data_IF_209490208598
#
_entry.id   IF_209490208598
#
_cell.length_a   1.000
_cell.length_b   1.000
_cell.length_c   1.000
_cell.angle_alpha   90.00
_cell.angle_beta   90.00
_cell.angle_gamma   90.00
#
_symmetry.space_group_name_H-M   'P 1'
#
loop_
_entity.id
_entity.type
_entity.pdbx_description
1 polymer ?
#
# COMPACT_ATOMS: atom_id res chain seq x y z
N UNK A 1 3.12 13.73 -13.24
CA UNK A 1 1.71 13.34 -12.57
C UNK A 1 1.40 14.11 -10.87
N UNK A 2 0.56 14.94 -10.88
CA UNK A 2 0.12 15.26 -9.15
C UNK A 2 -0.58 14.40 -8.71
N UNK A 3 -0.68 14.44 -7.50
CA UNK A 3 -1.12 13.48 -6.53
C UNK A 3 -3.04 13.95 -6.32
N UNK A 4 -3.77 13.06 -7.15
CA UNK A 4 -5.79 13.68 -7.17
C UNK A 4 -6.38 12.79 -6.16
N UNK A 5 -6.56 13.79 -5.22
CA UNK A 5 -6.98 12.76 -3.74
C UNK A 5 -8.79 12.67 -4.41
N UNK A 6 -9.57 13.19 -5.33
CA UNK A 6 -10.56 12.80 -5.49
C UNK A 6 -10.80 11.40 -6.39
N UNK A 7 -9.04 10.69 -7.20
CA UNK A 7 -8.94 9.54 -7.89
C UNK A 7 -8.62 8.13 -6.91
N UNK A 8 -9.99 7.72 -6.37
CA UNK A 8 -10.24 6.19 -5.92
C UNK A 8 -9.53 5.49 -7.16
N UNK A 9 -8.77 4.54 -6.91
CA UNK A 9 -8.58 3.20 -7.69
C UNK A 9 -8.80 1.96 -6.79
N UNK A 10 -9.76 0.82 -6.72
CA UNK A 10 -9.79 -0.41 -6.02
C UNK A 10 -8.55 -0.67 -6.59
N UNK A 11 -7.59 -1.33 -5.85
CA UNK A 11 -6.68 -2.53 -6.18
C UNK A 11 -6.63 -4.07 -5.39
N UNK A 12 -6.59 -4.75 -6.29
CA UNK A 12 -6.38 -6.16 -5.66
C UNK A 12 -5.17 -6.94 -6.03
N UNK A 13 -4.48 -7.33 -4.98
CA UNK A 13 -2.82 -7.78 -5.33
C UNK A 13 -2.63 -8.73 -4.32
N UNK A 14 -1.41 -9.12 -4.44
CA UNK A 14 -0.80 -9.91 -3.19
C UNK A 14 0.47 -8.75 -2.63
N UNK A 15 0.49 -8.73 -1.19
CA UNK A 15 1.45 -8.06 -0.58
C UNK A 15 2.42 -8.59 -0.44
N UNK A 16 3.83 -8.00 -1.17
CA UNK A 16 5.50 -8.90 -1.38
C UNK A 16 6.13 -8.15 -0.12
N UNK A 17 5.97 -6.89 0.14
CA UNK A 17 6.76 -6.42 1.17
C UNK A 17 5.22 -4.93 1.94
N UNK A 18 5.90 -5.15 3.18
CA UNK A 18 5.34 -4.05 4.23
C UNK A 18 6.45 -2.86 5.03
N UNK A 19 6.87 -2.29 4.76
CA UNK A 19 7.46 -1.06 5.81
C UNK A 19 6.82 -0.23 6.71
N UNK A 20 6.97 -0.40 7.77
CA UNK A 20 6.50 0.31 8.77
C UNK A 20 7.31 1.23 9.43
N UNK A 21 7.94 2.22 8.88
CA UNK A 21 8.69 3.15 9.73
C UNK A 21 8.31 4.62 9.22
N UNK A 22 9.52 5.44 9.75
CA UNK A 22 9.13 7.46 9.62
C UNK A 22 10.22 7.45 8.78
N UNK A 23 9.65 8.35 7.93
CA UNK A 23 8.55 9.54 7.96
C UNK A 23 7.98 8.85 6.94
N UNK A 24 7.68 7.70 6.54
CA UNK A 24 6.55 6.93 5.21
C UNK A 24 6.52 5.08 5.66
N UNK A 25 4.96 4.94 6.03
CA UNK A 25 4.83 3.63 5.50
C UNK A 25 4.19 3.20 4.33
N UNK A 26 4.95 2.09 3.79
CA UNK A 26 4.80 1.61 2.38
C UNK A 26 4.55 -0.04 2.06
N UNK A 27 3.34 -0.43 1.32
CA UNK A 27 3.35 -1.33 0.94
C UNK A 27 3.66 -1.50 -0.41
N UNK A 28 4.12 -2.68 -0.36
CA UNK A 28 4.63 -3.60 -2.21
C UNK A 28 3.54 -4.33 -2.04
N UNK A 29 3.11 -4.25 -3.76
CA UNK A 29 2.16 -5.60 -4.16
C UNK A 29 2.12 -5.73 -5.65
N UNK A 30 2.10 -7.00 -5.44
CA UNK A 30 2.02 -7.68 -6.99
C UNK A 30 0.16 -7.51 -7.62
N UNK A 31 -0.08 -6.84 -8.48
CA UNK A 31 -1.24 -7.30 -9.03
C UNK A 31 -0.97 -8.21 -10.50
N UNK A 32 -2.39 -8.99 -10.72
CA UNK A 32 -2.98 -9.29 -12.64
C UNK A 32 -3.35 -8.40 -13.14
N UNK A 33 -2.84 -7.39 -13.89
CA UNK A 33 -3.65 -6.25 -15.03
C UNK A 33 -4.40 -7.46 -15.66
N UNK A 34 -5.16 -6.72 -16.49
CA UNK A 34 -6.40 -6.83 -17.45
C UNK A 34 -5.58 -7.71 -18.74
N UNK A 35 -4.46 -7.59 -19.03
CA UNK A 35 -3.74 -7.68 -19.50
C UNK A 35 -3.23 -8.62 -19.52
N UNK A 36 -3.26 -9.56 -18.35
CA UNK A 36 -2.72 -11.05 -17.77
C UNK A 36 -0.93 -10.79 -17.13
N UNK A 37 -0.63 -9.48 -17.17
CA UNK A 37 0.57 -9.16 -16.62
C UNK A 37 0.61 -8.56 -15.49
N UNK A 38 1.55 -9.27 -14.48
CA UNK A 38 1.71 -8.56 -13.15
C UNK A 38 2.48 -7.58 -13.43
N UNK A 39 1.45 -6.69 -12.16
CA UNK A 39 2.49 -5.45 -12.67
C UNK A 39 2.89 -5.28 -10.76
N UNK A 40 4.16 -4.52 -10.53
CA UNK A 40 4.60 -4.07 -9.04
C UNK A 40 4.50 -3.31 -8.84
N UNK A 41 3.15 -2.67 -7.60
CA UNK A 41 3.15 -1.60 -6.74
C UNK A 41 3.69 -1.33 -5.80
N UNK A 42 4.11 -0.10 -5.71
CA UNK A 42 4.58 1.32 -4.37
C UNK A 42 3.44 1.62 -3.92
N UNK A 43 2.86 1.58 -2.71
CA UNK A 43 1.99 2.41 -2.27
C UNK A 43 2.32 3.18 -0.99
N UNK A 44 2.49 4.32 -0.94
CA UNK A 44 3.21 5.21 -0.24
C UNK A 44 1.87 5.62 0.44
N UNK A 45 2.78 5.89 2.19
CA UNK A 45 0.72 6.07 3.33
C UNK A 45 1.74 7.05 4.35
N UNK A 46 0.57 7.57 4.91
CA UNK A 46 1.11 8.86 5.61
C UNK A 46 2.20 7.65 7.08
N UNK A 47 2.62 8.71 7.43
CA UNK A 47 3.50 8.60 8.69
C UNK A 47 2.60 7.67 9.38
N UNK A 48 3.63 6.88 10.34
CA UNK A 48 3.27 5.77 11.56
C UNK A 48 2.54 6.23 12.65
N UNK A 49 2.67 7.68 13.29
CA UNK A 49 2.10 8.41 13.73
C UNK A 49 0.83 8.76 13.97
N UNK A 50 0.27 9.42 12.15
CA UNK A 50 -1.29 9.49 11.64
C UNK A 50 -1.55 8.04 11.48
N UNK A 51 -0.85 7.10 11.08
CA UNK A 51 -1.76 5.92 10.86
C UNK A 51 -2.09 4.71 11.83
N UNK A 52 -1.11 5.05 13.06
CA UNK A 52 -1.86 4.66 14.39
C UNK A 52 -2.95 5.49 15.27
N UNK A 53 -3.27 6.67 14.96
CA UNK A 53 -4.31 7.66 15.67
C UNK A 53 -5.49 7.13 14.37
N UNK A 54 -5.45 6.56 13.24
CA UNK A 54 -6.70 5.97 12.27
C UNK A 54 -6.66 4.97 12.59
N UNK A 55 -6.10 4.27 13.67
CA UNK A 55 -6.26 2.88 14.25
C UNK A 55 -5.46 1.63 13.23
N UNK A 56 -4.71 1.92 12.26
CA UNK A 56 -3.75 1.15 11.96
C UNK A 56 -2.68 0.85 13.00
N UNK A 57 -1.93 -0.79 12.72
CA UNK A 57 -0.80 -0.93 13.62
C UNK A 57 0.19 -2.00 12.83
N UNK A 58 1.39 -1.89 12.77
CA UNK A 58 1.91 -2.24 12.25
C UNK A 58 2.29 -3.73 12.09
N UNK A 59 1.53 -4.94 12.44
CA UNK A 59 0.75 -5.92 12.39
C UNK A 59 -0.46 -6.11 11.79
N UNK A 60 -0.88 -5.36 10.74
CA UNK A 60 -2.15 -5.55 10.44
C UNK A 60 -2.07 -6.09 8.80
N UNK A 61 -1.12 -5.48 8.50
CA UNK A 61 -0.18 -6.03 7.08
C UNK A 61 0.42 -7.48 7.23
N UNK A 62 0.86 -8.30 6.46
CA UNK A 62 1.77 -9.46 6.61
C UNK A 62 1.70 -9.96 4.94
N UNK A 63 3.15 -10.00 4.58
CA UNK A 63 3.62 -11.03 3.39
C UNK A 63 2.65 -12.00 2.74
N UNK A 64 1.75 -11.68 1.68
CA UNK A 64 0.79 -12.65 1.50
C UNK A 64 -0.11 -12.37 1.28
N UNK A 65 -0.76 -11.23 2.49
CA UNK A 65 -2.03 -10.61 2.32
C UNK A 65 -2.58 -10.18 0.73
#
# INVERSE_FOLDING_TARGET
>A
AGYEPEQQIAFTGVVTHFQWTNPHVYIEMDALGEDGEIRHWLIECANPGILNRVGWRWNMIEVGD
#
